data_IF_231167072748
#
_entry.id   IF_231167072748
#
_cell.length_a   1.000
_cell.length_b   1.000
_cell.length_c   1.000
_cell.angle_alpha   90.00
_cell.angle_beta   90.00
_cell.angle_gamma   90.00
#
_symmetry.space_group_name_H-M   'P 1'
#
loop_
_entity.id
_entity.type
_entity.pdbx_description
1 polymer ?
#
# COMPACT_ATOMS: atom_id res chain seq x y z
N UNK A 1 -3.05 -25.66 -28.98
CA UNK A 1 -2.31 -24.10 -27.52
C UNK A 1 -1.06 -23.96 -27.45
N UNK A 2 -1.00 -22.59 -27.69
CA UNK A 2 0.59 -22.16 -28.09
C UNK A 2 0.62 -21.64 -26.93
N UNK A 3 2.05 -21.88 -26.12
CA UNK A 3 2.63 -21.14 -25.13
C UNK A 3 2.17 -19.53 -24.45
N UNK A 4 1.93 -18.62 -25.66
CA UNK A 4 1.16 -17.41 -25.80
C UNK A 4 -0.21 -17.35 -25.39
N UNK A 5 -1.17 -18.48 -25.75
CA UNK A 5 -2.37 -18.81 -25.79
C UNK A 5 -2.77 -18.53 -24.26
N UNK A 6 -1.72 -19.69 -22.73
CA UNK A 6 -1.77 -19.32 -21.57
C UNK A 6 -1.51 -18.23 -21.41
N UNK A 7 -0.83 -17.25 -21.64
CA UNK A 7 -0.11 -15.99 -21.03
C UNK A 7 -1.34 -14.76 -21.30
N UNK A 8 -2.23 -15.21 -22.14
CA UNK A 8 -3.22 -14.16 -22.44
C UNK A 8 -4.52 -14.71 -21.97
N UNK A 9 -4.48 -16.15 -21.04
CA UNK A 9 -5.47 -16.76 -20.57
C UNK A 9 -5.53 -16.19 -18.80
N UNK A 10 -5.87 -15.29 -18.09
CA UNK A 10 -6.64 -14.47 -17.70
C UNK A 10 -6.41 -13.51 -16.78
N UNK A 11 -5.82 -12.72 -16.65
CA UNK A 11 -5.37 -11.64 -15.21
C UNK A 11 -6.88 -11.11 -15.64
N UNK A 12 -7.82 -11.16 -14.94
CA UNK A 12 -7.96 -11.85 -13.91
C UNK A 12 -9.15 -12.95 -13.38
N UNK A 13 -8.78 -14.02 -14.33
CA UNK A 13 -10.07 -14.91 -13.78
C UNK A 13 -10.45 -15.45 -12.28
N UNK A 14 -10.63 -15.03 -11.39
CA UNK A 14 -11.64 -15.41 -10.92
C UNK A 14 -12.09 -13.83 -10.30
N UNK A 15 -13.57 -13.25 -10.64
CA UNK A 15 -14.63 -12.60 -10.23
C UNK A 15 -14.33 -13.23 -8.23
N UNK A 16 -14.19 -12.33 -7.39
CA UNK A 16 -14.27 -12.75 -6.39
C UNK A 16 -15.82 -12.77 -5.66
N UNK A 17 -16.43 -13.79 -6.99
CA UNK A 17 -17.69 -14.63 -6.16
C UNK A 17 -17.60 -15.27 -4.98
N UNK A 18 -18.12 -14.30 -3.84
CA UNK A 18 -18.48 -15.30 -2.60
C UNK A 18 -16.65 -14.77 -1.66
N UNK A 19 -16.52 -13.65 -1.26
CA UNK A 19 -16.30 -13.32 -0.13
C UNK A 19 -17.25 -12.27 0.49
N UNK A 20 -18.25 -12.72 1.21
CA UNK A 20 -19.04 -11.51 2.04
C UNK A 20 -17.96 -10.72 3.35
N UNK A 21 -17.65 -9.51 2.97
CA UNK A 21 -16.97 -9.14 3.28
C UNK A 21 -16.64 -7.76 3.43
N UNK A 22 -16.88 -6.75 3.44
CA UNK A 22 -16.98 -5.60 3.56
C UNK A 22 -16.02 -4.80 2.55
N UNK A 23 -16.56 -4.17 1.91
CA UNK A 23 -16.27 -3.07 1.13
C UNK A 23 -16.22 -1.51 2.49
N UNK A 24 -15.54 -1.56 2.69
CA UNK A 24 -15.38 -0.60 4.15
C UNK A 24 -14.91 0.28 2.94
N UNK A 25 -15.23 1.52 2.62
CA UNK A 25 -14.87 2.30 2.32
C UNK A 25 -14.03 3.64 3.05
N UNK A 26 -12.99 2.88 4.08
CA UNK A 26 -11.95 3.45 4.61
C UNK A 26 -11.86 4.77 4.06
N UNK A 27 -11.76 5.84 4.79
CA UNK A 27 -11.89 6.75 3.96
C UNK A 27 -10.44 7.13 3.67
N UNK A 28 -9.90 7.05 3.10
CA UNK A 28 -8.15 7.40 2.97
C UNK A 28 -7.68 8.46 3.70
N UNK A 29 -6.59 8.52 4.53
CA UNK A 29 -6.08 9.93 4.98
C UNK A 29 -6.04 11.01 4.13
N UNK A 30 -5.70 12.26 4.60
CA UNK A 30 -5.84 13.21 3.43
C UNK A 30 -4.00 13.20 3.22
N UNK A 31 -4.13 13.33 1.84
CA UNK A 31 -2.48 13.03 0.90
C UNK A 31 -2.14 14.70 1.61
N UNK A 32 -0.47 14.66 1.49
CA UNK A 32 0.14 15.80 1.57
C UNK A 32 -0.04 17.14 0.65
N UNK A 33 -0.04 18.58 0.96
CA UNK A 33 -0.68 19.56 -0.03
C UNK A 33 0.36 19.48 -1.00
N UNK A 34 1.71 19.25 -1.02
CA UNK A 34 2.29 18.82 -2.01
C UNK A 34 1.65 17.76 -3.33
N UNK A 35 1.09 17.26 -2.88
CA UNK A 35 0.74 16.14 -3.62
C UNK A 35 -0.84 16.43 -4.32
N UNK A 36 -1.67 17.16 -3.34
CA UNK A 36 -3.12 17.84 -3.80
C UNK A 36 -2.27 19.10 -4.72
N UNK A 37 -1.52 20.02 -4.87
CA UNK A 37 -0.70 21.30 -5.86
C UNK A 37 -0.54 20.20 -7.13
N UNK A 38 0.98 18.82 -6.68
CA UNK A 38 0.87 18.19 -8.15
C UNK A 38 -0.23 17.74 -8.63
N UNK A 39 -1.14 17.24 -8.41
CA UNK A 39 -2.19 16.70 -9.11
C UNK A 39 -3.27 18.04 -10.05
N UNK A 40 -3.29 19.29 -9.47
CA UNK A 40 -4.22 20.17 -9.70
C UNK A 40 -3.02 20.52 -10.90
N UNK A 41 -1.95 20.84 -10.83
CA UNK A 41 -0.89 21.47 -11.70
C UNK A 41 -0.80 20.03 -13.17
N UNK A 42 -0.72 18.95 -12.94
CA UNK A 42 -0.54 17.66 -13.84
C UNK A 42 -1.94 16.69 -14.29
N UNK A 43 -2.79 17.11 -14.57
CA UNK A 43 -4.31 16.42 -14.09
C UNK A 43 -4.07 15.11 -15.26
N UNK A 44 -3.79 15.02 -16.18
CA UNK A 44 -3.59 14.09 -17.13
C UNK A 44 -2.13 12.66 -16.08
N UNK A 45 -1.18 13.27 -15.90
CA UNK A 45 -0.50 12.65 -14.91
C UNK A 45 -1.32 11.79 -13.53
N UNK A 46 -2.04 12.56 -12.78
CA UNK A 46 -2.52 12.29 -11.93
C UNK A 46 -4.15 11.39 -12.24
N UNK A 47 -4.40 11.34 -12.92
CA UNK A 47 -5.20 10.45 -14.22
C UNK A 47 -4.80 8.94 -14.39
N UNK A 48 -3.70 8.86 -14.94
CA UNK A 48 -3.02 7.73 -15.12
C UNK A 48 -2.79 6.89 -14.00
N UNK A 49 -1.68 7.85 -12.79
CA UNK A 49 -1.86 6.88 -11.22
C UNK A 49 -2.76 6.75 -10.89
N UNK A 50 -3.93 7.39 -11.26
CA UNK A 50 -5.31 6.38 -10.43
C UNK A 50 -5.42 5.30 -10.79
N UNK A 51 -5.70 5.45 -12.79
CA UNK A 51 -5.98 4.20 -13.18
C UNK A 51 -5.30 2.75 -12.91
N UNK A 52 -3.70 2.96 -12.95
CA UNK A 52 -2.25 2.29 -12.49
C UNK A 52 -3.11 1.75 -11.14
N UNK A 53 -3.36 2.48 -10.04
CA UNK A 53 -4.20 1.81 -8.82
C UNK A 53 -5.26 1.37 -8.56
N UNK A 54 -5.99 1.56 -9.50
CA UNK A 54 -7.52 0.75 -9.43
C UNK A 54 -7.37 -0.53 -10.23
N UNK A 55 -6.45 -0.85 -11.24
CA UNK A 55 -6.17 -1.98 -12.16
C UNK A 55 -4.99 -3.05 -11.37
N UNK A 56 -4.14 -2.00 -10.17
CA UNK A 56 -3.36 -2.73 -9.27
C UNK A 56 -4.79 -3.80 -8.27
N UNK A 57 -5.98 -2.91 -8.21
CA UNK A 57 -6.29 -3.58 -6.66
C UNK A 57 -7.52 -5.08 -7.46
N UNK A 58 -7.56 -5.50 -8.34
CA UNK A 58 -8.07 -6.42 -9.08
C UNK A 58 -7.32 -7.54 -8.82
N UNK A 59 -7.69 -8.55 -7.68
CA UNK A 59 -7.31 -10.20 -7.89
C UNK A 59 -7.57 -10.48 -6.41
N UNK A 60 -7.13 -11.90 -6.10
CA UNK A 60 -7.13 -12.40 -5.33
C UNK A 60 -6.92 -11.95 -3.48
N UNK A 61 -5.87 -11.02 -3.59
CA UNK A 61 -6.38 -10.48 -2.49
C UNK A 61 -7.46 -9.41 -1.69
N UNK A 62 -7.49 -9.62 -0.52
CA UNK A 62 -8.59 -8.75 0.25
C UNK A 62 -7.40 -7.56 0.64
N UNK A 63 -8.01 -6.35 1.19
CA UNK A 63 -7.69 -4.94 0.94
C UNK A 63 -6.54 -4.79 1.84
N UNK A 64 -6.32 -5.35 3.36
CA UNK A 64 -5.93 -5.61 4.45
C UNK A 64 -4.54 -6.17 3.66
N UNK A 65 -4.26 -7.34 3.20
CA UNK A 65 -2.96 -7.74 2.65
C UNK A 65 -2.76 -7.03 1.68
N UNK A 66 -3.70 -6.61 0.46
CA UNK A 66 -2.95 -5.31 -0.14
C UNK A 66 -1.99 -4.15 0.00
N UNK A 67 -2.65 -3.97 1.48
CA UNK A 67 -1.93 -2.75 2.41
C UNK A 67 -0.56 -3.00 2.71
N UNK A 68 -0.81 -4.33 3.39
CA UNK A 68 0.59 -4.96 3.89
C UNK A 68 1.73 -5.40 2.79
N UNK A 69 0.89 -5.72 1.69
CA UNK A 69 2.00 -5.91 0.51
C UNK A 69 2.49 -4.44 0.28
N UNK A 70 1.83 -3.32 -0.31
CA UNK A 70 1.75 -1.70 -0.78
C UNK A 70 3.29 -1.08 0.48
N UNK A 71 2.81 -1.63 1.60
CA UNK A 71 3.79 -1.26 2.83
C UNK A 71 5.44 -2.22 2.70
N UNK A 72 4.80 -3.43 2.34
CA UNK A 72 6.39 -4.08 2.22
C UNK A 72 7.21 -3.48 0.72
N UNK A 73 6.42 -3.47 -0.14
CA UNK A 73 6.80 -2.52 -0.92
C UNK A 73 7.89 -1.26 -1.29
N UNK A 74 6.89 -0.31 -0.22
CA UNK A 74 7.55 0.89 0.17
C UNK A 74 8.58 0.58 0.98
N UNK A 75 8.63 -0.01 2.06
CA UNK A 75 9.70 0.01 2.42
C UNK A 75 11.23 -0.95 1.75
N UNK A 76 10.84 -1.46 0.92
CA UNK A 76 11.87 -2.32 0.20
C UNK A 76 12.27 -1.44 -0.57
N UNK A 77 11.60 -0.32 -1.13
CA UNK A 77 12.14 0.88 -2.40
C UNK A 77 12.63 1.72 -1.48
N UNK A 78 12.87 1.84 -0.33
CA UNK A 78 13.70 2.70 0.73
C UNK A 78 13.46 4.38 0.35
N UNK A 79 12.18 4.81 0.60
CA UNK A 79 11.61 5.77 0.32
C UNK A 79 10.62 6.41 1.51
N UNK A 80 11.01 7.09 2.32
CA UNK A 80 10.97 7.81 3.77
C UNK A 80 9.41 8.27 3.14
N UNK A 81 8.85 8.94 2.56
CA UNK A 81 7.73 9.78 1.94
C UNK A 81 6.35 8.66 1.23
N UNK A 82 7.35 7.09 0.80
CA UNK A 82 6.44 5.68 0.15
C UNK A 82 6.10 5.12 1.73
N UNK A 83 6.82 5.13 2.96
CA UNK A 83 6.51 4.68 3.87
C UNK A 83 5.52 4.95 4.80
N UNK A 84 5.63 6.30 5.00
CA UNK A 84 4.98 7.19 5.71
C UNK A 84 3.71 7.38 5.18
N UNK A 85 3.32 7.24 4.06
CA UNK A 85 2.20 7.28 2.95
C UNK A 85 1.79 6.01 3.16
N UNK A 86 2.22 4.53 3.17
CA UNK A 86 1.89 3.59 2.86
C UNK A 86 1.08 2.64 4.87
N UNK A 87 2.52 3.31 5.67
CA UNK A 87 1.60 3.06 6.98
C UNK A 87 0.57 4.17 7.25
N UNK A 88 -0.15 5.28 7.04
CA UNK A 88 -1.11 6.22 7.09
C UNK A 88 -2.31 5.31 6.53
N UNK A 89 -2.40 4.81 5.06
CA UNK A 89 -2.94 4.01 4.22
C UNK A 89 -3.43 2.70 4.56
N UNK A 90 -2.57 1.65 5.63
CA UNK A 90 -3.03 0.79 6.11
C UNK A 90 -3.44 0.77 7.19
N UNK A 91 -2.85 1.64 7.98
CA UNK A 91 -3.97 1.92 9.59
C UNK A 91 -5.14 2.48 9.44
N UNK A 92 -5.94 2.70 8.29
CA UNK A 92 -7.02 3.04 7.65
C UNK A 92 -7.33 2.52 7.30
N UNK A 93 -7.56 1.06 6.91
CA UNK A 93 -7.54 -0.07 6.43
C UNK A 93 -7.98 -1.27 7.42
N UNK A 94 -7.21 -0.52 8.25
CA UNK A 94 -7.79 -1.49 9.78
C UNK A 94 -6.27 -2.98 9.77
N UNK A 95 -4.65 -2.02 9.93
CA UNK A 95 -3.67 -2.93 9.53
C UNK A 95 -3.31 -2.63 10.99
N UNK A 96 -2.82 -3.27 11.71
CA UNK A 96 -2.80 -3.13 13.35
C UNK A 96 -0.72 -2.97 13.64
N UNK A 97 -0.72 -2.50 14.54
CA UNK A 97 0.81 -1.83 14.95
C UNK A 97 1.61 -3.37 14.80
N UNK A 98 0.79 -4.18 14.68
CA UNK A 98 2.23 -5.64 15.45
C UNK A 98 1.93 -6.24 13.97
N UNK A 99 1.00 -5.93 12.84
CA UNK A 99 1.10 -6.46 11.58
C UNK A 99 2.23 -5.94 10.78
N UNK A 100 2.12 -4.27 11.21
CA UNK A 100 3.09 -3.44 10.36
C UNK A 100 4.51 -3.55 10.90
N UNK A 101 4.59 -4.01 12.34
CA UNK A 101 6.06 -4.12 12.99
C UNK A 101 6.29 -5.57 12.33
N UNK A 102 5.56 -6.63 12.22
CA UNK A 102 5.82 -8.04 11.70
C UNK A 102 6.58 -7.88 9.78
N UNK A 103 5.39 -6.68 9.55
CA UNK A 103 6.03 -6.35 7.91
C UNK A 103 7.26 -6.42 7.97
N UNK A 104 7.85 -5.07 8.88
CA UNK A 104 9.34 -4.79 8.85
C UNK A 104 10.04 -5.81 9.45
N UNK A 105 9.80 -6.56 10.35
CA UNK A 105 11.10 -7.64 11.20
C UNK A 105 11.20 -8.61 9.73
N UNK A 106 9.89 -8.96 9.19
CA UNK A 106 10.35 -9.90 7.99
C UNK A 106 11.04 -9.56 6.88
N UNK A 107 11.10 -7.72 6.63
CA UNK A 107 11.88 -7.53 5.55
C UNK A 107 13.00 -7.12 5.97
N UNK A 108 13.87 -7.09 6.90
CA UNK A 108 14.90 -7.08 8.13
C UNK A 108 15.87 -7.88 7.23
N UNK A 109 15.99 -9.34 6.85
CA UNK A 109 16.45 -10.15 6.64
C UNK A 109 17.11 -9.83 5.36
N UNK A 110 15.94 -8.83 4.07
CA UNK A 110 16.61 -8.52 3.18
C UNK A 110 17.15 -7.30 2.82
N UNK A 111 16.72 -6.54 3.52
CA UNK A 111 17.56 -5.08 3.97
C UNK A 111 18.56 -4.92 4.33
N UNK A 112 19.00 -5.61 5.56
CA UNK A 112 19.94 -5.85 6.21
C UNK A 112 19.75 -4.56 7.68
N UNK A 113 20.91 -4.52 8.45
CA UNK A 113 20.35 -3.77 9.63
C UNK A 113 20.02 -2.32 9.40
N UNK A 114 21.05 -1.45 8.84
CA UNK A 114 20.96 -0.31 8.70
C UNK A 114 19.42 0.55 8.10
N UNK A 115 19.50 -0.26 6.89
CA UNK A 115 18.10 -0.35 5.99
C UNK A 115 17.07 -0.47 7.00
N UNK A 116 16.96 -1.39 7.50
CA UNK A 116 15.85 -1.56 8.68
C UNK A 116 15.75 -0.84 9.77
N UNK A 117 16.70 -0.44 10.41
CA UNK A 117 16.48 0.89 11.43
C UNK A 117 15.88 2.13 10.40
N UNK A 118 16.72 2.89 9.74
CA UNK A 118 15.75 3.46 8.70
C UNK A 118 14.29 3.36 8.39
N UNK A 119 14.11 2.45 7.82
CA UNK A 119 12.89 1.98 8.13
C UNK A 119 12.01 1.87 8.85
N UNK A 120 12.67 1.19 10.26
CA UNK A 120 11.50 1.68 11.61
C UNK A 120 11.46 2.81 12.04
N UNK A 121 12.68 4.07 11.88
CA UNK A 121 12.05 5.09 12.28
C UNK A 121 11.27 5.55 11.44
N UNK A 122 11.19 5.83 10.04
CA UNK A 122 9.96 6.21 9.14
C UNK A 122 8.62 5.58 9.52
N UNK A 123 8.20 4.04 10.28
CA UNK A 123 7.28 3.29 10.11
C UNK A 123 6.99 4.42 11.72
N UNK A 124 8.14 4.23 12.76
CA UNK A 124 7.34 4.75 14.32
C UNK A 124 6.76 6.45 13.64
N UNK A 125 7.43 7.28 12.90
CA UNK A 125 7.52 8.48 12.98
C UNK A 125 5.78 9.01 12.30
N UNK A 126 5.10 8.31 11.67
CA UNK A 126 3.85 8.10 10.96
C UNK A 126 2.92 7.19 11.95
N UNK A 127 3.76 6.42 13.18
CA UNK A 127 2.42 5.84 14.02
C UNK A 127 2.02 6.45 15.13
N UNK A 128 3.19 7.51 15.56
CA UNK A 128 3.05 8.42 16.84
C UNK A 128 1.82 9.50 16.36
N UNK A 129 2.14 9.95 15.14
CA UNK A 129 0.91 10.82 14.75
C UNK A 129 -0.43 10.77 14.87
N UNK A 130 -0.63 9.37 14.69
CA UNK A 130 -2.01 9.01 15.13
C UNK A 130 -2.00 8.39 16.58
N UNK A 131 -1.67 8.35 17.46
CA UNK A 131 -1.88 8.68 18.76
C UNK A 131 -2.02 10.10 19.32
N UNK A 132 -1.93 10.98 18.88
CA UNK A 132 -2.08 12.47 19.18
C UNK A 132 -3.60 13.39 18.49
N UNK A 133 -4.61 12.43 18.14
CA UNK A 133 -5.74 13.01 17.69
C UNK A 133 -6.77 12.95 19.00
N UNK A 134 -7.11 13.66 19.53
CA UNK A 134 -8.45 13.65 20.75
C UNK A 134 -9.78 13.12 20.29
#
# INVERSE_FOLDING_TARGET
>A
MSRLDCLNAEWPLRPAAALPGVHVMAKLPKPPDTFVEFTRQFPQIAEAWRLVQDAGQVGPFDEKTQRLVKLAVAIGTMREGSVHSAVRKAVAFGVTKEEIDQTLALAAGTLGFPASVAAFSWVRDELAKGAETP
#
